data_IF_113955954331
#
_entry.id   IF_113955954331
#
_cell.length_a   1.000
_cell.length_b   1.000
_cell.length_c   1.000
_cell.angle_alpha   90.00
_cell.angle_beta   90.00
_cell.angle_gamma   90.00
#
_symmetry.space_group_name_H-M   'P 1'
#
loop_
_entity.id
_entity.type
_entity.pdbx_description
1 polymer ?
#
# COMPACT_ATOMS: atom_id res chain seq x y z
N UNK A 1 -13.50 -11.63 2.85
CA UNK A 1 -13.04 -9.87 3.29
C UNK A 1 -12.05 -9.69 2.54
N UNK A 2 -12.19 -8.04 2.54
CA UNK A 2 -11.47 -7.42 1.83
C UNK A 2 -10.09 -7.84 2.13
N UNK A 3 -9.76 -7.87 3.25
CA UNK A 3 -8.33 -7.96 3.78
C UNK A 3 -7.18 -9.55 3.31
N UNK A 4 -8.35 -10.27 3.49
CA UNK A 4 -7.99 -11.99 3.23
C UNK A 4 -7.79 -11.52 1.54
N UNK A 5 -8.15 -11.63 0.67
CA UNK A 5 -7.87 -11.09 -0.46
C UNK A 5 -6.74 -10.18 -1.13
N UNK A 6 -7.28 -8.97 -0.47
CA UNK A 6 -6.37 -7.36 -1.62
C UNK A 6 -5.14 -7.53 -0.27
N UNK A 7 -5.08 -8.19 0.75
CA UNK A 7 -3.57 -7.60 1.66
C UNK A 7 -3.30 -8.95 2.60
N UNK A 8 -3.59 -10.64 2.08
CA UNK A 8 -2.89 -11.78 2.56
C UNK A 8 -1.35 -11.47 3.13
N UNK A 9 -1.22 -10.49 2.95
CA UNK A 9 0.39 -10.21 3.33
C UNK A 9 0.57 -9.27 4.72
N UNK A 10 -0.84 -9.27 5.05
CA UNK A 10 -0.41 -8.26 5.98
C UNK A 10 0.40 -8.45 7.34
N UNK A 11 0.47 -9.71 7.48
CA UNK A 11 1.47 -10.52 8.78
C UNK A 11 2.87 -10.04 8.72
N UNK A 12 3.18 -10.03 7.39
CA UNK A 12 4.52 -9.41 7.06
C UNK A 12 4.81 -7.95 7.57
N UNK A 13 3.50 -7.00 8.10
CA UNK A 13 3.48 -5.63 8.48
C UNK A 13 4.30 -5.63 9.14
N UNK A 14 5.43 -4.86 10.08
CA UNK A 14 5.72 -4.22 11.67
C UNK A 14 4.68 -3.14 11.76
N UNK A 15 4.70 -2.28 10.92
CA UNK A 15 4.07 -1.02 10.84
C UNK A 15 3.80 -0.45 9.31
N UNK A 16 2.03 0.53 9.47
CA UNK A 16 1.76 0.87 8.32
C UNK A 16 1.55 2.31 9.13
N UNK A 17 2.00 3.15 8.39
CA UNK A 17 1.13 4.69 8.61
C UNK A 17 0.59 5.20 7.38
N UNK A 18 -0.58 5.65 7.57
CA UNK A 18 -1.02 6.81 6.41
C UNK A 18 -0.66 8.32 6.84
N UNK A 19 -0.30 8.65 5.63
CA UNK A 19 0.69 9.74 5.16
C UNK A 19 -0.63 10.95 4.93
N UNK A 20 -1.59 10.18 4.35
CA UNK A 20 -2.44 11.23 3.50
C UNK A 20 -3.31 10.70 2.69
N UNK A 21 -4.34 11.64 2.60
CA UNK A 21 -5.73 10.61 1.92
C UNK A 21 -5.85 12.14 1.09
N UNK A 22 -6.54 12.11 -0.02
CA UNK A 22 -6.84 12.61 -0.82
C UNK A 22 -8.58 12.12 -1.62
N UNK A 23 -9.49 12.85 -1.57
CA UNK A 23 -10.73 12.45 -2.22
C UNK A 23 -10.87 13.12 -3.37
N UNK A 24 -11.26 12.42 -4.72
CA UNK A 24 -11.70 12.85 -6.07
C UNK A 24 -12.89 11.89 -6.67
N UNK A 25 -14.33 12.41 -6.25
CA UNK A 25 -15.34 12.13 -6.51
C UNK A 25 -15.65 10.75 -5.44
N UNK A 26 -15.94 9.76 -6.34
CA UNK A 26 -15.98 8.34 -5.90
C UNK A 26 -14.74 7.88 -5.48
N UNK A 27 -13.64 8.42 -5.74
CA UNK A 27 -11.92 7.80 -5.79
C UNK A 27 -11.31 8.38 -4.39
N UNK A 28 -10.41 7.64 -3.98
CA UNK A 28 -9.79 8.14 -3.00
C UNK A 28 -8.24 7.85 -3.16
N UNK A 29 -7.06 8.57 -3.03
CA UNK A 29 -5.88 8.37 -2.96
C UNK A 29 -5.25 8.26 -1.93
N UNK A 30 -4.69 7.27 -1.05
CA UNK A 30 -3.91 6.96 -0.24
C UNK A 30 -2.44 6.93 0.35
N UNK A 31 -1.84 7.71 0.23
CA UNK A 31 -0.39 7.82 0.29
C UNK A 31 -0.38 6.94 1.73
N UNK A 32 0.69 6.04 2.20
CA UNK A 32 1.35 5.29 3.48
C UNK A 32 2.52 5.00 3.01
N UNK A 33 3.53 4.77 4.10
CA UNK A 33 4.78 4.27 4.60
C UNK A 33 4.10 2.61 5.28
N UNK A 34 4.88 1.95 4.75
CA UNK A 34 4.98 0.82 5.51
C UNK A 34 6.59 0.47 6.15
N UNK A 35 6.26 -0.61 7.53
CA UNK A 35 7.79 -1.08 7.16
C UNK A 35 7.16 -2.57 7.75
N UNK A 36 8.33 -3.51 6.92
CA UNK A 36 8.21 -5.22 7.16
C UNK A 36 9.17 -5.87 8.42
N UNK A 37 8.06 -6.66 8.57
CA UNK A 37 9.12 -7.35 9.90
C UNK A 37 10.65 -8.04 10.03
N UNK A 38 10.99 -7.77 8.48
CA UNK A 38 12.42 -8.02 8.37
C UNK A 38 13.10 -6.48 7.65
N UNK A 39 12.43 -5.59 8.25
CA UNK A 39 13.36 -4.27 8.20
C UNK A 39 13.27 -3.41 7.03
N UNK A 40 12.48 -4.37 6.07
CA UNK A 40 12.50 -2.97 4.76
C UNK A 40 11.18 -2.21 4.71
N UNK A 41 11.25 -0.70 4.19
CA UNK A 41 10.43 0.38 4.36
C UNK A 41 10.31 0.38 3.13
N UNK A 42 9.11 1.13 2.87
CA UNK A 42 8.55 1.55 1.57
C UNK A 42 7.25 2.45 1.75
N UNK A 43 7.16 3.85 0.61
CA UNK A 43 6.22 3.80 0.50
C UNK A 43 5.42 4.05 -0.88
N UNK A 44 3.91 3.68 -0.89
CA UNK A 44 3.05 3.63 -1.67
C UNK A 44 2.05 4.88 -1.70
N UNK A 45 1.50 5.03 -3.19
CA UNK A 45 -0.03 5.24 -3.12
C UNK A 45 -0.96 4.38 -3.61
N UNK A 46 -1.90 4.32 -3.05
CA UNK A 46 -3.37 3.53 -3.57
C UNK A 46 -4.11 4.60 -4.37
N UNK A 47 -4.85 3.80 -4.85
CA UNK A 47 -6.15 4.72 -5.69
C UNK A 47 -7.29 3.78 -5.20
N UNK A 48 -8.13 4.33 -4.41
CA UNK A 48 -9.45 3.05 -4.02
C UNK A 48 -10.64 3.37 -4.96
N UNK A 49 -10.92 2.82 -5.34
CA UNK A 49 -12.28 3.46 -5.70
C UNK A 49 -14.14 2.59 -5.30
N UNK A 50 -14.87 3.74 -5.35
CA UNK A 50 -16.17 3.11 -4.37
C UNK A 50 -17.43 3.08 -5.24
N UNK A 51 -17.85 2.31 -5.07
CA UNK A 51 -19.76 2.50 -5.97
C UNK A 51 -20.53 1.77 -4.84
N UNK A 52 -21.80 2.73 -4.89
CA UNK A 52 -22.99 2.41 -3.89
C UNK A 52 -22.35 1.92 -2.38
N UNK A 53 -20.73 3.23 -2.25
CA UNK A 53 -20.61 3.12 -0.71
C UNK A 53 -19.61 1.98 -0.29
N UNK A 54 -19.36 1.06 -1.17
CA UNK A 54 -18.37 0.28 -1.06
C UNK A 54 -17.05 0.46 -1.80
N UNK A 55 -16.37 0.14 -0.93
CA UNK A 55 -14.77 -0.44 -2.16
C UNK A 55 -15.10 -1.00 -3.40
N UNK A 56 -15.00 -0.96 -4.62
CA UNK A 56 -15.04 -1.62 -5.97
C UNK A 56 -13.79 -1.79 -6.16
N UNK A 57 -12.87 -1.20 -5.83
CA UNK A 57 -11.07 -1.69 -6.32
C UNK A 57 -10.09 -1.07 -5.78
N UNK A 58 -8.99 -1.66 -5.93
CA UNK A 58 -7.87 -0.70 -5.29
C UNK A 58 -6.74 -1.10 -5.86
N UNK A 59 -5.78 0.18 -6.50
CA UNK A 59 -4.80 -0.04 -7.80
C UNK A 59 -3.75 0.31 -6.45
N UNK A 60 -2.47 -0.59 -6.22
CA UNK A 60 -1.65 -0.17 -5.99
C UNK A 60 -0.60 0.50 -6.67
N UNK A 61 0.08 1.72 -6.34
CA UNK A 61 1.30 2.34 -6.84
C UNK A 61 2.36 2.06 -6.21
N UNK A 62 3.44 1.52 -6.48
CA UNK A 62 4.59 0.28 -5.86
C UNK A 62 5.73 1.93 -5.63
N UNK A 63 6.32 2.84 -4.38
CA UNK A 63 7.50 3.36 -4.19
C UNK A 63 8.28 2.69 -4.38
N UNK A 64 9.41 3.53 -4.12
CA UNK A 64 11.04 2.82 -4.03
C UNK A 64 11.12 2.17 -2.48
N UNK A 65 11.48 0.98 -2.23
CA UNK A 65 12.05 0.64 -0.92
C UNK A 65 13.28 0.49 -0.70
N UNK A 66 13.37 0.42 0.94
CA UNK A 66 14.53 0.75 1.51
C UNK A 66 14.97 -0.01 2.48
N UNK A 67 15.94 -0.39 2.85
CA UNK A 67 16.84 -1.01 3.79
C UNK A 67 17.72 -0.85 4.56
N UNK A 68 18.05 -0.17 5.65
CA UNK A 68 19.18 0.58 6.26
C UNK A 68 19.61 1.46 5.44
N UNK A 69 18.87 2.09 5.23
CA UNK A 69 19.03 3.42 3.96
C UNK A 69 19.18 3.26 2.54
N UNK A 70 19.54 1.99 2.33
CA UNK A 70 19.89 1.19 1.32
C UNK A 70 18.86 1.17 0.40
N UNK A 71 18.72 1.60 -1.12
CA UNK A 71 17.77 0.95 -2.15
C UNK A 71 18.05 -0.14 -2.25
N UNK A 72 16.24 -0.52 -2.18
CA UNK A 72 16.09 -2.44 -3.24
C UNK A 72 15.54 -1.97 -3.89
N UNK A 73 16.07 -2.49 -5.02
CA UNK A 73 15.43 -2.85 -6.23
C UNK A 73 14.18 -3.90 -6.33
N UNK A 74 12.63 -3.40 -6.81
CA UNK A 74 11.70 -4.11 -6.78
C UNK A 74 12.44 -5.54 -8.11
N UNK A 75 11.92 -6.77 -7.49
CA UNK A 75 12.33 -8.12 -8.34
C UNK A 75 11.28 -7.74 -9.52
N UNK A 76 11.42 -8.09 -10.94
CA UNK A 76 9.95 -8.80 -11.94
C UNK A 76 9.12 -9.53 -10.54
N UNK A 77 7.94 -9.65 -10.71
CA UNK A 77 7.10 -10.50 -10.64
C UNK A 77 7.57 -12.17 -11.70
N UNK A 78 7.99 -12.66 -11.13
CA UNK A 78 8.02 -14.02 -11.49
C UNK A 78 6.50 -14.43 -12.09
#
# INVERSE_FOLDING_TARGET
>A
TYFARCWPNSTLFKSVAVERICEDGNDAFVLYRCETLDGKVFRNTDLHSFQDGRLHSVEVYFGAAYKDGVFVPQQPSS
#
